data_IF_692274551581
#
_entry.id   IF_692274551581
#
_cell.length_a   1.000
_cell.length_b   1.000
_cell.length_c   1.000
_cell.angle_alpha   90.00
_cell.angle_beta   90.00
_cell.angle_gamma   90.00
#
_symmetry.space_group_name_H-M   'P 1'
#
loop_
_entity.id
_entity.type
_entity.pdbx_description
1 polymer ?
#
# COMPACT_ATOMS: atom_id res chain seq x y z
N UNK A 1 46.47 -79.87 -20.77
CA UNK A 1 47.07 -79.08 -20.01
C UNK A 1 47.20 -77.65 -20.39
N UNK A 2 47.21 -77.12 -21.73
CA UNK A 2 46.56 -75.77 -21.92
C UNK A 2 45.21 -75.00 -21.59
N UNK A 3 44.28 -75.71 -21.27
CA UNK A 3 43.26 -74.88 -20.97
C UNK A 3 43.08 -74.85 -19.54
N UNK A 4 43.97 -75.31 -19.12
CA UNK A 4 43.66 -74.94 -17.27
C UNK A 4 44.93 -73.67 -17.25
N UNK A 5 45.55 -73.75 -17.80
CA UNK A 5 46.67 -72.52 -18.15
C UNK A 5 46.17 -70.89 -18.68
N UNK A 6 44.71 -70.93 -19.09
CA UNK A 6 44.27 -69.87 -19.43
C UNK A 6 43.19 -69.24 -17.96
N UNK A 7 42.79 -70.78 -17.67
CA UNK A 7 41.38 -70.65 -16.54
C UNK A 7 41.98 -69.87 -15.65
N UNK A 8 43.16 -69.75 -14.92
CA UNK A 8 43.43 -68.33 -13.90
C UNK A 8 43.47 -67.69 -13.94
N UNK A 9 43.79 -67.08 -14.95
CA UNK A 9 43.68 -65.59 -15.00
C UNK A 9 42.77 -64.94 -15.46
N UNK A 10 41.65 -65.81 -15.98
CA UNK A 10 39.97 -65.10 -15.94
C UNK A 10 39.56 -65.50 -14.59
N UNK A 11 39.88 -66.52 -14.43
CA UNK A 11 39.19 -66.39 -12.85
C UNK A 11 40.11 -65.20 -12.40
N UNK A 12 41.22 -64.67 -11.84
CA UNK A 12 41.57 -63.77 -11.33
C UNK A 12 41.06 -62.45 -11.82
N UNK A 13 41.05 -62.61 -12.90
CA UNK A 13 40.33 -61.09 -13.35
C UNK A 13 38.71 -60.73 -13.17
N UNK A 14 38.27 -62.13 -12.89
CA UNK A 14 36.57 -61.98 -11.98
C UNK A 14 36.80 -61.84 -11.07
N UNK A 15 38.25 -62.61 -10.08
CA UNK A 15 37.81 -62.06 -8.92
C UNK A 15 38.19 -60.76 -8.81
N UNK A 16 39.46 -60.38 -9.62
CA UNK A 16 39.74 -58.66 -8.95
C UNK A 16 38.13 -57.88 -9.43
N UNK A 17 37.49 -58.09 -10.40
CA UNK A 17 36.27 -57.22 -10.77
C UNK A 17 35.27 -57.55 -9.57
N UNK A 18 35.29 -58.83 -8.99
CA UNK A 18 34.09 -58.76 -7.97
C UNK A 18 34.54 -58.28 -6.84
N UNK A 19 35.71 -58.20 -6.64
CA UNK A 19 36.44 -57.79 -5.15
C UNK A 19 36.73 -56.21 -5.67
N UNK A 20 36.86 -55.40 -6.71
CA UNK A 20 36.79 -54.20 -6.86
C UNK A 20 35.56 -53.49 -6.98
N UNK A 21 34.39 -54.30 -7.50
CA UNK A 21 32.97 -53.45 -7.65
C UNK A 21 32.30 -54.09 -6.09
N UNK A 22 32.98 -54.76 -5.15
CA UNK A 22 32.34 -54.90 -3.87
C UNK A 22 33.70 -54.06 -3.02
N UNK A 23 34.64 -53.55 -3.55
CA UNK A 23 35.17 -52.39 -2.76
C UNK A 23 35.43 -51.49 -3.41
N UNK A 24 34.31 -50.49 -4.18
CA UNK A 24 33.72 -49.23 -4.14
C UNK A 24 32.99 -49.43 -2.85
N UNK A 25 32.95 -48.33 -1.66
CA UNK A 25 32.36 -48.26 -1.32
C UNK A 25 30.99 -47.45 -1.87
N UNK A 26 29.68 -48.31 -2.01
CA UNK A 26 28.54 -47.62 -1.97
C UNK A 26 28.90 -46.52 -1.15
N UNK A 27 29.21 -45.24 -1.08
CA UNK A 27 28.94 -44.36 -0.98
C UNK A 27 27.02 -44.10 -0.91
N UNK A 28 27.03 -44.59 -0.04
CA UNK A 28 25.33 -43.95 0.84
C UNK A 28 25.87 -43.05 1.38
N UNK A 29 25.88 -41.90 0.11
CA UNK A 29 25.36 -40.96 -0.04
C UNK A 29 23.79 -40.43 1.20
N UNK A 30 24.62 -40.03 2.74
CA UNK A 30 23.67 -39.97 3.54
C UNK A 30 22.24 -38.93 2.99
N UNK A 31 21.45 -39.33 2.33
CA UNK A 31 20.39 -38.24 1.62
C UNK A 31 20.12 -36.99 2.66
N UNK A 32 20.20 -37.23 4.09
CA UNK A 32 20.00 -36.07 5.05
C UNK A 32 21.06 -35.51 5.02
N UNK A 33 22.87 -35.75 4.83
CA UNK A 33 23.94 -35.02 4.92
C UNK A 33 23.44 -34.30 3.82
N UNK A 34 23.14 -34.38 2.21
CA UNK A 34 23.00 -34.32 0.80
C UNK A 34 22.37 -33.11 1.03
N UNK A 35 21.04 -33.30 1.93
CA UNK A 35 19.59 -32.36 1.88
C UNK A 35 20.47 -31.24 3.08
N UNK A 36 20.65 -31.20 4.17
CA UNK A 36 21.42 -30.48 5.27
C UNK A 36 22.65 -29.42 4.08
N UNK A 37 23.28 -30.08 3.60
CA UNK A 37 24.59 -29.36 2.71
C UNK A 37 23.28 -28.57 1.64
N UNK A 38 22.58 -29.09 0.89
CA UNK A 38 21.53 -28.01 -0.39
C UNK A 38 20.78 -27.33 1.02
N UNK A 39 20.67 -27.06 2.05
CA UNK A 39 19.96 -26.14 2.80
C UNK A 39 21.24 -25.01 3.17
N UNK A 40 21.69 -25.27 3.51
CA UNK A 40 22.67 -24.68 3.54
C UNK A 40 23.42 -23.53 2.38
N UNK A 41 23.64 -24.65 1.43
CA UNK A 41 24.32 -23.89 0.00
C UNK A 41 22.98 -22.51 -0.35
N UNK A 42 21.43 -22.87 0.27
CA UNK A 42 20.14 -22.35 -0.21
C UNK A 42 20.00 -20.87 1.19
N UNK A 43 21.11 -20.65 1.76
CA UNK A 43 20.72 -20.07 3.06
C UNK A 43 22.15 -19.07 2.49
N UNK A 44 23.11 -19.73 1.90
CA UNK A 44 24.21 -19.10 0.99
C UNK A 44 24.29 -18.42 -0.19
N UNK A 45 23.27 -18.48 -0.37
CA UNK A 45 23.06 -17.83 -1.76
C UNK A 45 23.03 -18.94 -3.16
N UNK A 46 24.01 -20.12 -2.61
CA UNK A 46 24.85 -21.00 -3.50
C UNK A 46 23.26 -21.52 -4.77
N UNK A 47 22.61 -20.97 -5.18
CA UNK A 47 21.07 -21.92 -5.75
C UNK A 47 21.91 -22.73 -6.07
N UNK A 48 22.74 -22.67 -7.78
CA UNK A 48 23.23 -23.77 -8.79
C UNK A 48 23.59 -25.14 -8.36
N UNK A 49 24.49 -24.41 -6.78
CA UNK A 49 25.00 -25.96 -6.16
C UNK A 49 23.42 -26.59 -5.35
N UNK A 50 22.84 -25.78 -4.57
CA UNK A 50 21.94 -26.37 -3.84
C UNK A 50 21.00 -27.19 -4.86
N UNK A 51 20.63 -26.64 -5.78
CA UNK A 51 19.84 -27.16 -6.86
C UNK A 51 20.61 -28.52 -7.33
N UNK A 52 21.54 -29.18 -7.75
CA UNK A 52 22.29 -30.06 -8.10
C UNK A 52 22.25 -30.82 -7.01
N UNK A 53 22.02 -31.09 -5.46
CA UNK A 53 22.30 -31.76 -4.39
C UNK A 53 20.93 -31.92 -4.14
N UNK A 54 19.51 -31.07 -4.63
CA UNK A 54 18.53 -31.62 -4.27
C UNK A 54 18.03 -32.24 -5.80
N UNK A 55 18.63 -32.19 -6.67
CA UNK A 55 18.34 -33.29 -8.10
C UNK A 55 18.90 -34.26 -7.48
N UNK A 56 20.34 -34.48 -6.94
CA UNK A 56 20.99 -35.85 -7.13
C UNK A 56 20.16 -36.38 -5.83
N UNK A 57 19.62 -35.92 -4.97
CA UNK A 57 18.30 -36.77 -3.97
C UNK A 57 17.39 -37.16 -4.79
N UNK A 58 16.81 -36.52 -5.66
CA UNK A 58 15.29 -37.04 -6.48
C UNK A 58 15.78 -37.99 -7.22
N UNK A 59 17.16 -38.41 -7.88
CA UNK A 59 17.41 -39.26 -9.10
C UNK A 59 17.60 -40.60 -7.71
N UNK A 60 17.83 -40.41 -6.97
CA UNK A 60 18.12 -41.47 -5.52
C UNK A 60 16.75 -42.16 -5.23
N UNK A 61 15.92 -41.06 -4.86
CA UNK A 61 14.62 -40.81 -4.41
C UNK A 61 14.02 -40.26 -4.76
N UNK A 62 12.80 -40.68 -6.00
CA UNK A 62 12.14 -40.41 -6.33
C UNK A 62 10.78 -39.60 -5.67
N UNK A 63 10.77 -39.99 -4.21
CA UNK A 63 9.76 -40.36 -3.21
C UNK A 63 9.77 -39.17 -2.36
N UNK A 64 10.61 -38.23 -2.53
CA UNK A 64 11.24 -37.62 -1.51
C UNK A 64 10.82 -35.96 -1.80
N UNK A 65 9.27 -35.66 -1.51
CA UNK A 65 8.54 -34.73 -1.49
C UNK A 65 9.68 -33.36 -0.98
N UNK A 66 10.10 -33.38 0.04
CA UNK A 66 10.87 -32.18 0.54
C UNK A 66 11.82 -31.45 -0.38
N UNK A 67 12.58 -32.76 -0.94
CA UNK A 67 13.55 -32.07 -2.09
C UNK A 67 12.84 -31.81 -3.49
N UNK A 68 11.79 -32.36 -3.60
CA UNK A 68 11.14 -31.33 -4.79
C UNK A 68 10.44 -30.01 -4.74
N UNK A 69 10.19 -29.78 -3.12
CA UNK A 69 9.33 -28.72 -2.76
C UNK A 69 10.81 -27.19 -2.88
N UNK A 70 12.03 -27.77 -2.63
CA UNK A 70 13.31 -27.24 -2.14
C UNK A 70 13.56 -26.92 -3.87
N UNK A 71 13.57 -27.81 -4.76
CA UNK A 71 14.16 -27.51 -6.26
C UNK A 71 12.75 -26.99 -6.76
N UNK A 72 11.71 -26.65 -6.80
CA UNK A 72 10.70 -26.00 -7.37
C UNK A 72 10.92 -24.56 -6.45
N UNK A 73 11.04 -24.46 -5.15
CA UNK A 73 11.69 -22.89 -5.02
C UNK A 73 12.39 -22.67 -5.48
N UNK A 74 13.88 -23.24 -5.73
CA UNK A 74 15.32 -22.49 -6.32
C UNK A 74 14.49 -22.04 -7.87
N UNK A 75 14.09 -22.93 -8.62
CA UNK A 75 13.35 -22.93 -9.73
C UNK A 75 12.47 -21.28 -9.44
N UNK A 76 11.65 -21.37 -9.08
CA UNK A 76 10.91 -19.72 -8.83
C UNK A 76 11.75 -18.58 -8.72
N UNK A 77 12.35 -18.84 -7.41
CA UNK A 77 13.41 -17.68 -6.60
C UNK A 77 14.09 -17.45 -8.10
N UNK A 78 14.73 -18.43 -8.80
CA UNK A 78 15.66 -18.31 -10.01
C UNK A 78 14.63 -17.45 -11.36
N UNK A 79 12.97 -17.10 -11.18
CA UNK A 79 12.89 -16.33 -12.36
C UNK A 79 11.78 -17.47 -13.43
N UNK A 80 11.99 -18.79 -12.88
CA UNK A 80 11.33 -20.01 -13.88
C UNK A 80 10.13 -20.60 -12.59
N UNK A 81 8.82 -19.45 -12.38
CA UNK A 81 7.88 -20.11 -11.67
C UNK A 81 6.88 -20.57 -12.61
N UNK A 82 7.04 -21.12 -13.93
CA UNK A 82 5.98 -22.15 -14.64
C UNK A 82 6.59 -23.02 -14.45
N UNK A 83 8.30 -23.19 -14.46
CA UNK A 83 8.46 -24.81 -14.02
C UNK A 83 8.66 -25.55 -12.35
N UNK A 84 8.41 -24.03 -11.98
CA UNK A 84 8.63 -24.52 -10.30
C UNK A 84 6.54 -24.96 -9.67
N UNK A 85 6.07 -24.28 -10.31
CA UNK A 85 4.50 -25.00 -10.77
C UNK A 85 4.29 -26.22 -11.12
N UNK A 86 4.39 -26.63 -12.00
CA UNK A 86 5.00 -27.67 -12.75
C UNK A 86 5.26 -29.05 -11.83
N UNK A 87 6.52 -28.57 -11.46
CA UNK A 87 7.11 -29.69 -10.24
C UNK A 87 6.05 -29.89 -9.59
N UNK A 88 5.85 -28.79 -8.45
CA UNK A 88 4.69 -28.89 -7.39
C UNK A 88 3.03 -29.31 -7.76
N UNK A 89 2.97 -28.92 -8.88
CA UNK A 89 1.44 -29.76 -8.88
C UNK A 89 1.93 -31.34 -9.01
N UNK A 90 3.12 -31.90 -9.88
CA UNK A 90 2.91 -33.14 -9.64
C UNK A 90 3.49 -33.48 -8.75
N UNK A 91 3.63 -33.41 -7.33
CA UNK A 91 3.27 -33.76 -5.75
C UNK A 91 2.03 -34.00 -5.81
N UNK A 92 1.16 -32.98 -5.87
CA UNK A 92 -0.37 -33.15 -6.01
C UNK A 92 -0.96 -35.01 -6.00
N UNK A 93 -0.40 -35.23 -7.07
CA UNK A 93 -0.67 -36.75 -7.47
C UNK A 93 -0.13 -37.76 -6.58
N UNK A 94 0.62 -37.49 -5.95
CA UNK A 94 1.09 -38.62 -4.64
C UNK A 94 0.06 -39.38 -3.77
N UNK A 95 0.33 -40.54 -3.36
CA UNK A 95 -0.95 -41.15 -2.58
C UNK A 95 -0.32 -40.86 -0.96
N UNK A 96 0.76 -40.52 -0.76
CA UNK A 96 1.75 -40.51 0.81
C UNK A 96 2.42 -39.04 0.87
N UNK A 97 1.49 -38.10 1.22
CA UNK A 97 1.70 -36.84 1.41
C UNK A 97 1.23 -36.69 3.19
N UNK A 98 2.03 -36.18 4.00
CA UNK A 98 1.60 -35.58 5.08
C UNK A 98 1.02 -34.47 5.70
N UNK A 99 0.35 -34.17 6.66
CA UNK A 99 -0.36 -32.90 6.63
C UNK A 99 0.79 -31.30 6.41
N UNK A 100 1.73 -31.90 7.10
CA UNK A 100 2.76 -30.51 6.74
C UNK A 100 3.38 -30.42 5.49
N UNK A 101 3.76 -31.75 4.86
CA UNK A 101 4.33 -31.55 3.60
C UNK A 101 3.06 -30.98 2.65
N UNK A 102 1.57 -31.41 2.66
CA UNK A 102 0.59 -30.30 1.66
C UNK A 102 0.58 -29.38 2.17
N UNK A 103 0.78 -28.56 3.46
CA UNK A 103 0.37 -27.06 3.58
C UNK A 103 2.05 -26.81 3.11
N UNK A 104 2.99 -27.10 2.99
CA UNK A 104 3.97 -26.48 2.50
C UNK A 104 3.94 -26.49 1.11
N UNK A 105 3.04 -27.40 0.33
CA UNK A 105 2.84 -28.28 -0.82
C UNK A 105 2.06 -26.89 -1.41
N UNK A 106 0.68 -26.56 -1.01
CA UNK A 106 0.26 -25.44 -1.10
C UNK A 106 0.64 -24.27 -0.69
N UNK A 107 1.45 -23.59 -0.23
CA UNK A 107 2.63 -22.41 0.47
C UNK A 107 3.21 -22.40 -0.95
N UNK A 108 4.02 -23.39 -1.59
CA UNK A 108 4.64 -23.24 -2.40
C UNK A 108 4.01 -22.93 -3.98
N UNK A 109 2.87 -23.62 -4.08
CA UNK A 109 2.12 -23.34 -4.84
C UNK A 109 1.48 -22.56 -5.23
N UNK A 110 1.36 -21.61 -4.23
CA UNK A 110 0.55 -20.11 -4.16
C UNK A 110 1.38 -19.34 -4.20
N UNK A 111 2.89 -18.88 -3.55
CA UNK A 111 3.90 -18.53 -4.19
C UNK A 111 3.98 -18.73 -5.83
N UNK A 112 4.21 -19.63 -5.91
CA UNK A 112 4.20 -19.64 -7.65
C UNK A 112 3.26 -19.19 -8.42
N UNK A 113 1.92 -19.25 -7.73
CA UNK A 113 0.48 -18.16 -8.59
C UNK A 113 1.19 -16.83 -8.37
N UNK A 114 1.54 -16.25 -7.29
CA UNK A 114 2.01 -15.13 -7.04
C UNK A 114 3.06 -14.48 -7.73
N UNK A 115 4.30 -14.98 -8.20
CA UNK A 115 5.38 -14.94 -9.28
C UNK A 115 4.52 -14.78 -10.47
N UNK A 116 3.88 -15.31 -10.57
CA UNK A 116 3.14 -15.48 -11.94
C UNK A 116 2.03 -13.90 -12.43
N UNK A 117 1.83 -13.05 -10.83
CA UNK A 117 0.59 -12.01 -11.28
C UNK A 117 -0.67 -13.09 -11.35
N UNK A 118 -0.75 -14.00 -10.60
CA UNK A 118 -2.26 -14.91 -10.72
C UNK A 118 -2.80 -14.64 -9.11
N UNK A 119 -3.16 -13.90 -9.05
CA UNK A 119 -3.95 -13.69 -7.75
C UNK A 119 -4.84 -14.48 -7.41
N UNK A 120 -6.06 -14.66 -7.99
CA UNK A 120 -6.60 -15.53 -8.00
C UNK A 120 -6.86 -17.16 -7.83
N UNK A 121 -5.67 -17.45 -8.44
CA UNK A 121 -5.76 -18.61 -8.00
C UNK A 121 -4.30 -18.96 -6.51
N UNK A 122 -3.32 -17.78 -6.85
CA UNK A 122 -2.37 -17.33 -5.16
C UNK A 122 -3.78 -17.80 -4.07
N UNK A 123 -4.65 -17.07 -4.40
CA UNK A 123 -5.62 -16.95 -3.04
C UNK A 123 -6.38 -18.45 -2.81
N UNK A 124 -6.88 -19.55 -3.40
CA UNK A 124 -7.32 -20.56 -3.74
C UNK A 124 -6.99 -21.62 -3.48
N UNK A 125 -5.19 -21.46 -3.59
CA UNK A 125 -4.04 -22.18 -2.49
C UNK A 125 -4.14 -22.22 -1.39
N UNK A 126 -3.65 -20.17 -0.89
CA UNK A 126 -4.12 -20.11 -0.02
C UNK A 126 -5.22 -20.00 1.53
N UNK A 127 -6.05 -20.45 1.12
CA UNK A 127 -7.65 -20.85 1.31
C UNK A 127 -7.76 -22.18 1.86
N UNK A 128 -7.14 -23.42 0.60
CA UNK A 128 -6.83 -24.97 1.29
C UNK A 128 -5.80 -25.10 2.47
N UNK A 129 -4.74 -24.13 2.36
CA UNK A 129 -3.98 -24.38 3.90
C UNK A 129 -4.90 -23.91 5.21
N UNK A 130 -5.61 -22.90 4.82
CA UNK A 130 -6.93 -22.37 6.40
C UNK A 130 -7.72 -23.15 6.22
N UNK A 131 -8.08 -24.32 5.40
CA UNK A 131 -9.20 -25.27 5.50
C UNK A 131 -8.45 -26.74 6.21
N UNK A 132 -7.06 -26.68 6.12
CA UNK A 132 -6.13 -27.48 6.52
C UNK A 132 -6.04 -27.06 8.17
N UNK A 133 -5.15 -26.11 8.42
CA UNK A 133 -5.13 -25.35 9.34
C UNK A 133 -5.21 -23.49 9.63
N UNK A 134 -6.55 -23.54 10.55
CA UNK A 134 -7.54 -22.51 9.95
C UNK A 134 -6.79 -20.99 10.77
N UNK A 135 -6.11 -21.04 11.56
CA UNK A 135 -5.16 -19.82 12.58
C UNK A 135 -3.25 -20.14 11.61
N UNK A 136 -3.45 -20.62 10.21
CA UNK A 136 -1.80 -20.67 9.38
C UNK A 136 -1.66 -19.34 9.35
N UNK A 137 -0.73 -18.42 10.46
CA UNK A 137 0.00 -17.70 10.18
C UNK A 137 0.51 -17.36 8.81
N UNK A 138 1.12 -17.90 8.11
CA UNK A 138 1.56 -17.76 6.78
C UNK A 138 0.66 -17.56 5.67
N UNK A 139 -0.54 -18.05 5.55
CA UNK A 139 -2.04 -18.52 4.80
C UNK A 139 -2.53 -17.04 5.21
N UNK A 140 -2.94 -16.66 6.19
CA UNK A 140 -3.61 -15.07 6.80
C UNK A 140 -2.77 -13.73 5.92
N UNK A 141 -1.34 -13.93 6.22
CA UNK A 141 -0.55 -12.76 6.07
C UNK A 141 -0.86 -13.04 4.32
N UNK A 142 -0.33 -13.99 3.76
CA UNK A 142 -0.50 -13.38 2.45
C UNK A 142 -1.63 -13.67 1.72
N UNK A 143 -2.81 -14.09 1.93
CA UNK A 143 -4.26 -13.22 1.61
C UNK A 143 -4.28 -11.79 2.23
N UNK A 144 -3.69 -11.33 3.27
CA UNK A 144 -3.74 -10.04 3.46
C UNK A 144 -3.40 -9.01 2.20
N UNK A 145 -2.04 -10.01 1.72
CA UNK A 145 -1.38 -9.15 0.83
C UNK A 145 -1.84 -9.41 -0.68
N UNK A 146 -2.14 -10.56 -0.95
CA UNK A 146 -3.13 -10.44 -2.28
C UNK A 146 -4.50 -9.43 -2.24
N UNK A 147 -5.18 -9.62 -1.60
CA UNK A 147 -5.99 -8.86 -1.19
C UNK A 147 -6.02 -7.26 -1.20
N UNK A 148 -4.85 -6.92 -0.65
CA UNK A 148 -3.90 -5.42 -0.93
C UNK A 148 -3.79 -5.16 -2.02
N UNK A 149 -3.21 -6.41 -2.83
CA UNK A 149 -3.26 -6.15 -4.26
C UNK A 149 -3.80 -6.12 -5.47
N UNK A 150 -5.08 -6.80 -4.95
CA UNK A 150 -6.17 -7.32 -5.66
C UNK A 150 -7.22 -5.74 -5.39
N UNK A 151 -7.18 -4.32 -4.47
CA UNK A 151 -7.35 -3.51 -4.11
C UNK A 151 -8.70 -4.06 -3.24
N UNK A 152 -8.64 -5.32 -2.47
CA UNK A 152 -10.19 -5.88 -1.81
C UNK A 152 -9.95 -5.47 -0.51
N UNK A 153 -10.11 -3.94 -0.13
CA UNK A 153 -9.65 -3.49 1.19
C UNK A 153 -10.61 -4.06 2.48
N UNK A 154 -11.54 -4.51 1.80
CA UNK A 154 -12.98 -5.21 2.77
C UNK A 154 -12.13 -6.83 3.09
N UNK A 155 -11.90 -7.54 2.39
CA UNK A 155 -11.37 -8.72 2.33
C UNK A 155 -10.38 -8.68 3.34
N UNK A 156 -9.24 -7.75 2.97
CA UNK A 156 -7.91 -7.66 3.30
C UNK A 156 -8.12 -7.08 5.25
N UNK A 157 -9.26 -6.44 5.15
CA UNK A 157 -9.81 -6.13 6.75
C UNK A 157 -10.24 -7.61 7.56
N UNK A 158 -10.33 -8.20 6.67
CA UNK A 158 -11.56 -9.45 7.66
C UNK A 158 -10.10 -10.16 8.19
N UNK A 159 -9.25 -10.73 6.92
CA UNK A 159 -8.21 -11.08 7.33
C UNK A 159 -7.31 -10.71 8.40
N UNK A 160 -7.02 -9.22 8.00
CA UNK A 160 -6.27 -8.65 9.09
C UNK A 160 -6.41 -8.91 10.73
N UNK A 161 -8.03 -8.99 11.02
CA UNK A 161 -8.79 -9.58 12.43
C UNK A 161 -8.31 -10.57 12.62
N UNK A 162 -8.36 -11.83 11.39
CA UNK A 162 -8.19 -13.19 11.76
C UNK A 162 -6.84 -13.22 12.17
N UNK A 163 -5.75 -12.63 11.44
CA UNK A 163 -4.60 -12.36 11.90
C UNK A 163 -3.98 -12.14 13.38
N UNK A 164 -4.98 -11.19 13.84
CA UNK A 164 -5.34 -10.48 14.84
C UNK A 164 -5.51 -11.68 16.39
N UNK A 165 -6.58 -12.32 15.50
CA UNK A 165 -7.23 -13.47 16.57
C UNK A 165 -6.23 -14.59 16.79
N UNK A 166 -5.57 -15.01 15.67
CA UNK A 166 -4.10 -16.09 15.65
C UNK A 166 -3.54 -15.62 16.02
N UNK A 167 -2.47 -14.44 16.35
CA UNK A 167 -1.78 -13.90 17.19
C UNK A 167 -1.83 -13.46 18.31
N UNK A 168 -2.59 -13.68 18.92
CA UNK A 168 -3.25 -12.44 20.12
C UNK A 168 -2.53 -11.01 20.04
N UNK A 169 -1.94 -10.45 18.99
CA UNK A 169 -1.84 -9.12 18.50
C UNK A 169 -3.27 -8.32 18.75
N UNK A 170 -3.09 -7.06 18.80
CA UNK A 170 -3.84 -6.02 18.52
C UNK A 170 -3.12 -4.57 18.40
N UNK A 171 -4.13 -4.15 16.97
CA UNK A 171 -3.20 -2.70 17.03
C UNK A 171 -4.41 -2.30 16.02
N UNK A 172 -4.74 -1.36 16.65
CA UNK A 172 -6.04 -0.49 15.68
C UNK A 172 -5.72 0.68 15.21
N UNK A 173 -4.51 0.78 15.38
CA UNK A 173 -4.34 1.63 14.05
C UNK A 173 -4.17 1.38 12.82
N UNK A 174 -3.47 0.12 12.70
CA UNK A 174 -3.47 -0.49 11.63
C UNK A 174 -4.77 -0.94 11.22
N UNK A 175 -5.77 -1.16 12.22
CA UNK A 175 -7.05 -2.06 11.56
C UNK A 175 -7.76 -0.39 10.95
N UNK A 176 -7.50 0.47 11.68
CA UNK A 176 -8.39 2.08 11.31
C UNK A 176 -7.38 2.43 9.72
N UNK A 177 -6.78 2.45 9.44
CA UNK A 177 -5.94 2.73 8.37
C UNK A 177 -6.45 2.22 7.10
N UNK A 178 -6.62 0.04 7.00
CA UNK A 178 -7.22 -0.36 6.59
C UNK A 178 -8.81 -0.39 6.16
N UNK A 179 -9.54 0.36 7.24
CA UNK A 179 -11.15 0.93 7.00
C UNK A 179 -10.83 1.89 6.30
N UNK A 180 -9.71 2.97 6.38
CA UNK A 180 -9.85 4.01 5.54
C UNK A 180 -9.16 3.45 3.86
N UNK A 181 -8.84 2.69 3.47
CA UNK A 181 -8.84 2.20 2.93
C UNK A 181 -9.94 1.39 1.88
N UNK A 182 -10.71 0.81 2.76
CA UNK A 182 -11.93 0.40 2.06
C UNK A 182 -12.70 1.33 1.99
N UNK A 183 -12.90 2.58 2.79
CA UNK A 183 -13.63 3.59 2.58
C UNK A 183 -13.09 4.73 1.50
N UNK A 184 -12.35 4.71 1.21
CA UNK A 184 -11.16 4.93 -0.51
C UNK A 184 -11.47 4.11 -1.53
N UNK A 185 -11.81 3.10 -1.70
CA UNK A 185 -12.50 2.67 -2.73
C UNK A 185 -13.74 2.41 -2.81
N UNK A 186 -14.57 2.49 -1.59
CA UNK A 186 -15.95 2.63 -1.82
C UNK A 186 -16.39 3.93 -2.19
N UNK A 187 -15.26 5.32 -1.84
CA UNK A 187 -15.66 6.82 -2.71
C UNK A 187 -15.35 6.69 -4.00
N UNK A 188 -14.74 5.72 -4.47
CA UNK A 188 -14.16 5.33 -6.03
C UNK A 188 -15.30 4.94 -7.24
N UNK A 189 -16.34 4.63 -6.40
CA UNK A 189 -17.62 3.79 -6.68
C UNK A 189 -18.63 5.14 -6.79
N UNK A 190 -18.68 5.90 -5.96
CA UNK A 190 -19.40 6.89 -5.69
C UNK A 190 -20.77 6.34 -4.65
N UNK A 191 -19.81 4.99 -3.50
CA UNK A 191 -21.05 4.82 -2.74
C UNK A 191 -20.75 5.80 -1.09
N UNK A 192 -20.86 7.20 -1.43
CA UNK A 192 -20.32 7.60 0.24
C UNK A 192 -21.47 7.78 0.92
N UNK A 193 -22.28 6.92 1.39
CA UNK A 193 -23.35 6.67 2.62
C UNK A 193 -22.01 5.58 3.22
N UNK A 194 -21.86 4.49 2.53
CA UNK A 194 -21.16 3.11 3.18
C UNK A 194 -19.31 3.74 3.57
N UNK A 195 -19.15 4.78 2.54
CA UNK A 195 -17.50 5.14 3.01
C UNK A 195 -17.28 6.11 4.40
N UNK A 196 -18.56 7.28 4.46
CA UNK A 196 -18.72 7.45 5.59
C UNK A 196 -18.74 6.87 6.62
N UNK A 197 -19.56 5.89 6.61
CA UNK A 197 -20.08 4.24 7.81
C UNK A 197 -18.75 3.99 8.26
N UNK A 198 -18.12 3.59 6.85
CA UNK A 198 -16.86 2.57 7.47
C UNK A 198 -15.63 3.93 7.98
N UNK A 199 -15.53 5.03 7.80
CA UNK A 199 -14.40 6.06 8.23
C UNK A 199 -15.18 6.21 9.57
N UNK A 200 -16.28 6.47 9.74
CA UNK A 200 -16.91 6.75 11.39
C UNK A 200 -16.24 5.09 12.29
N UNK A 201 -16.87 4.03 11.36
CA UNK A 201 -16.07 2.78 12.21
C UNK A 201 -14.43 2.65 12.56
N UNK A 202 -13.62 3.47 11.53
CA UNK A 202 -12.29 3.79 11.73
C UNK A 202 -11.76 5.07 13.04
N UNK A 203 -12.66 5.97 12.70
CA UNK A 203 -12.39 7.07 14.24
C UNK A 203 -12.94 6.03 15.59
N UNK A 204 -13.94 5.25 15.32
CA UNK A 204 -14.18 4.76 16.77
C UNK A 204 -12.88 3.65 17.24
N UNK A 205 -12.37 3.30 16.52
CA UNK A 205 -10.88 2.68 16.52
C UNK A 205 -9.79 3.71 17.36
N UNK A 206 -9.42 5.15 16.57
CA UNK A 206 -8.65 5.98 17.16
C UNK A 206 -9.19 7.47 16.38
N UNK A 207 -9.58 8.04 17.40
CA UNK A 207 -10.88 9.59 17.19
C UNK A 207 -9.62 10.78 16.72
N UNK A 208 -8.23 10.43 16.40
CA UNK A 208 -7.64 11.70 16.16
C UNK A 208 -6.82 11.08 15.25
N UNK A 209 -7.11 10.46 14.01
CA UNK A 209 -6.94 10.12 13.15
C UNK A 209 -7.14 10.95 11.67
N UNK A 210 -6.28 12.19 11.53
CA UNK A 210 -6.40 12.99 10.85
C UNK A 210 -6.76 12.44 9.64
N UNK A 211 -6.78 11.77 8.54
CA UNK A 211 -6.37 11.31 7.44
C UNK A 211 -7.83 10.74 7.26
N UNK A 212 -8.67 10.18 8.09
CA UNK A 212 -10.26 9.96 8.12
C UNK A 212 -10.98 11.04 7.80
N UNK A 213 -10.84 12.46 8.86
CA UNK A 213 -10.96 13.49 8.53
C UNK A 213 -11.24 14.28 6.80
N UNK A 214 -10.21 13.90 6.19
CA UNK A 214 -9.65 14.10 4.87
C UNK A 214 -10.89 13.79 4.50
N UNK A 215 -10.64 12.12 4.44
CA UNK A 215 -12.01 11.09 3.03
C UNK A 215 -13.46 11.35 3.59
N UNK A 216 -13.74 11.59 4.87
CA UNK A 216 -15.08 12.43 5.47
C UNK A 216 -15.14 14.00 4.46
N UNK A 217 -14.55 14.64 4.54
CA UNK A 217 -14.71 15.97 3.93
C UNK A 217 -14.90 15.86 2.14
N UNK A 218 -13.84 14.62 1.59
CA UNK A 218 -13.54 14.27 0.26
C UNK A 218 -15.39 13.72 -0.03
N UNK A 219 -15.69 12.62 0.57
CA UNK A 219 -17.10 12.22 0.55
C UNK A 219 -18.08 13.41 0.20
N UNK A 220 -18.09 14.22 0.87
CA UNK A 220 -18.95 15.38 1.00
C UNK A 220 -19.07 15.73 -0.33
N UNK A 221 -17.72 16.42 -0.44
CA UNK A 221 -17.31 17.14 -1.93
C UNK A 221 -17.74 16.43 -3.09
N UNK A 222 -17.12 15.52 -3.04
CA UNK A 222 -17.62 14.78 -4.79
C UNK A 222 -19.01 14.34 -4.70
N UNK A 223 -19.82 14.12 -3.65
CA UNK A 223 -21.20 13.90 -3.70
C UNK A 223 -21.64 15.21 -4.10
N UNK A 224 -21.25 16.27 -3.43
CA UNK A 224 -21.94 17.67 -3.76
C UNK A 224 -21.83 17.27 -5.38
N UNK A 225 -20.59 17.06 -5.97
CA UNK A 225 -20.04 17.48 -7.47
C UNK A 225 -20.92 16.47 -8.57
N UNK A 226 -21.37 15.27 -7.95
CA UNK A 226 -22.22 15.06 -8.58
C UNK A 226 -23.83 15.35 -8.60
N UNK A 227 -24.35 15.94 -7.41
CA UNK A 227 -25.66 16.26 -7.59
C UNK A 227 -25.28 17.61 -8.44
N UNK A 228 -24.09 18.42 -7.95
CA UNK A 228 -24.02 19.81 -9.26
C UNK A 228 -24.11 19.65 -10.43
N UNK A 229 -23.73 18.09 -11.06
CA UNK A 229 -23.26 17.92 -12.21
C UNK A 229 -25.18 17.94 -13.01
N UNK A 230 -25.40 17.06 -11.67
CA UNK A 230 -27.03 17.13 -12.47
C UNK A 230 -27.78 17.84 -12.58
N UNK A 231 -27.31 19.54 -12.28
CA UNK A 231 -27.83 20.62 -12.07
C UNK A 231 -27.78 20.88 -13.55
N UNK A 232 -26.48 20.88 -14.10
CA UNK A 232 -25.58 21.17 -15.02
C UNK A 232 -26.15 20.84 -16.24
N UNK A 233 -26.39 19.20 -16.14
CA UNK A 233 -27.37 18.36 -17.31
C UNK A 233 -28.85 19.06 -18.00
N UNK A 234 -29.26 19.33 -16.71
CA UNK A 234 -30.45 20.06 -16.75
C UNK A 234 -30.58 21.53 -17.49
N UNK A 235 -30.11 22.16 -17.12
CA UNK A 235 -29.48 23.20 -17.74
C UNK A 235 -29.36 23.44 -18.92
N UNK A 236 -28.22 22.22 -19.68
CA UNK A 236 -27.83 21.96 -21.07
C UNK A 236 -29.04 21.50 -21.79
N UNK A 237 -29.96 20.40 -21.17
CA UNK A 237 -31.18 20.01 -21.91
C UNK A 237 -32.37 21.27 -21.90
N UNK A 238 -31.94 22.27 -21.51
CA UNK A 238 -32.99 23.75 -21.30
C UNK A 238 -33.70 23.31 -20.67
N UNK A 239 -33.79 24.70 -19.41
CA UNK A 239 -34.72 24.77 -18.46
C UNK A 239 -36.58 25.39 -19.36
N UNK A 240 -37.08 24.43 -19.63
CA UNK A 240 -38.58 24.58 -20.47
C UNK A 240 -39.70 24.99 -19.68
N UNK A 241 -39.78 24.45 -18.36
CA UNK A 241 -40.80 24.28 -17.39
C UNK A 241 -40.79 24.77 -16.28
N UNK A 242 -41.72 24.90 -15.53
CA UNK A 242 -41.26 25.41 -14.42
C UNK A 242 -40.54 24.05 -13.18
N UNK A 243 -40.94 23.08 -13.37
CA UNK A 243 -41.15 21.98 -12.71
C UNK A 243 -39.42 21.87 -12.83
N UNK A 244 -38.48 22.04 -14.32
CA UNK A 244 -37.25 22.19 -14.60
C UNK A 244 -36.53 23.01 -13.88
N UNK A 245 -36.80 24.01 -13.56
CA UNK A 245 -36.11 25.05 -12.61
C UNK A 245 -36.14 24.98 -11.46
N UNK A 246 -37.39 24.33 -11.12
CA UNK A 246 -37.65 24.38 -9.24
C UNK A 246 -36.53 22.74 -9.09
N UNK A 247 -36.29 21.99 -10.12
CA UNK A 247 -35.52 20.77 -9.93
C UNK A 247 -34.12 21.13 -10.22
N UNK A 248 -33.92 22.16 -11.19
CA UNK A 248 -32.20 22.74 -11.08
C UNK A 248 -31.79 23.52 -9.54
N UNK A 249 -32.56 24.36 -9.54
CA UNK A 249 -32.60 25.04 -8.10
C UNK A 249 -32.45 23.89 -6.86
N UNK A 250 -32.63 22.92 -6.73
CA UNK A 250 -33.27 21.83 -5.49
C UNK A 250 -31.56 21.19 -5.99
N UNK A 251 -31.40 20.78 -6.62
CA UNK A 251 -29.73 20.25 -7.14
C UNK A 251 -28.63 21.10 -6.92
N UNK A 252 -28.88 22.31 -7.18
CA UNK A 252 -28.10 23.64 -6.71
C UNK A 252 -27.81 23.38 -5.10
N UNK A 253 -29.08 23.58 -4.38
CA UNK A 253 -29.53 24.01 -3.01
C UNK A 253 -28.53 22.54 -2.15
N UNK A 254 -28.98 21.25 -2.88
CA UNK A 254 -28.73 19.87 -2.42
C UNK A 254 -27.19 20.17 -2.02
N UNK A 255 -26.51 20.77 -3.61
CA UNK A 255 -25.54 20.61 -3.82
C UNK A 255 -24.54 20.98 -2.56
N UNK A 256 -25.01 22.54 -2.84
CA UNK A 256 -24.11 23.07 -2.01
C UNK A 256 -24.61 22.89 -0.27
N UNK A 257 -25.25 22.20 0.36
CA UNK A 257 -25.71 21.75 1.50
C UNK A 257 -24.49 20.57 1.97
N UNK A 258 -24.80 19.68 0.90
CA UNK A 258 -23.57 18.80 1.09
C UNK A 258 -22.09 18.92 1.19
N UNK A 259 -22.11 20.13 0.25
CA UNK A 259 -20.68 20.40 0.08
C UNK A 259 -19.87 21.27 1.75
N UNK A 260 -21.41 22.01 2.45
CA UNK A 260 -20.81 23.10 3.35
C UNK A 260 -20.90 21.81 4.68
N UNK A 261 -20.92 20.37 4.29
CA UNK A 261 -20.78 19.51 5.41
C UNK A 261 -19.11 19.05 5.42
N UNK A 262 -18.77 19.43 4.34
CA UNK A 262 -16.97 19.10 4.13
C UNK A 262 -16.05 19.91 4.58
N UNK A 263 -16.69 21.19 5.25
CA UNK A 263 -15.71 22.25 6.09
C UNK A 263 -15.95 21.77 6.97
N UNK A 264 -16.35 21.04 8.58
CA UNK A 264 -15.90 20.98 9.68
C UNK A 264 -14.69 19.99 9.32
N UNK A 265 -15.07 18.48 8.86
CA UNK A 265 -13.85 17.76 8.51
C UNK A 265 -13.11 18.45 8.26
N UNK A 266 -12.56 18.87 7.52
CA UNK A 266 -11.03 19.77 7.01
C UNK A 266 -10.69 20.42 8.33
N UNK A 267 -12.15 21.27 8.75
CA UNK A 267 -11.35 22.23 9.69
C UNK A 267 -10.72 21.19 11.03
N UNK A 268 -11.48 20.25 11.48
CA UNK A 268 -10.97 19.09 12.12
C UNK A 268 -9.79 18.01 11.81
N UNK A 269 -9.33 18.10 10.02
CA UNK A 269 -7.82 17.63 9.81
C UNK A 269 -7.26 18.79 10.56
N UNK A 270 -7.00 19.98 10.08
CA UNK A 270 -6.25 20.78 10.40
C UNK A 270 -5.36 21.27 11.95
N UNK A 271 -7.12 20.76 12.60
CA UNK A 271 -6.31 20.84 14.07
C UNK A 271 -5.56 19.70 14.91
N UNK A 272 -5.87 18.63 13.73
CA UNK A 272 -4.91 17.38 14.37
C UNK A 272 -3.60 17.38 13.61
N UNK A 273 -3.85 17.69 12.54
CA UNK A 273 -2.47 17.65 11.76
C UNK A 273 -2.07 19.41 11.37
N UNK A 274 -1.69 20.31 11.99
CA UNK A 274 -1.13 21.51 11.36
C UNK A 274 -0.24 21.38 10.41
N UNK A 275 0.72 20.11 10.78
CA UNK A 275 2.01 20.28 9.42
C UNK A 275 2.06 19.93 8.42
N UNK A 276 0.77 19.39 7.79
CA UNK A 276 0.33 18.88 6.50
C UNK A 276 -1.09 19.59 6.51
N UNK A 277 -0.82 21.47 7.12
CA UNK A 277 -2.13 21.44 6.22
C UNK A 277 -1.89 21.61 5.30
N UNK A 278 -1.35 22.20 4.32
CA UNK A 278 -1.15 21.68 2.52
C UNK A 278 -2.04 21.14 1.78
N UNK A 279 -2.27 20.04 2.63
CA UNK A 279 -3.05 18.44 1.86
C UNK A 279 -4.88 19.03 1.73
N UNK A 280 -5.06 19.87 2.71
CA UNK A 280 -6.73 20.15 3.17
C UNK A 280 -6.54 21.93 2.92
N UNK A 281 -5.88 22.59 2.98
CA UNK A 281 -6.42 23.80 2.65
C UNK A 281 -6.70 24.35 1.34
N UNK A 282 -5.95 23.95 0.24
CA UNK A 282 -6.78 24.06 -1.42
C UNK A 282 -8.23 23.54 -1.23
N UNK A 283 -8.66 22.37 -0.64
CA UNK A 283 -10.23 21.83 -0.62
C UNK A 283 -10.76 22.71 0.21
N UNK A 284 -10.66 23.54 1.23
CA UNK A 284 -11.21 24.56 2.21
C UNK A 284 -11.39 25.47 1.14
N UNK A 285 -10.70 26.27 0.66
CA UNK A 285 -10.62 27.55 0.05
C UNK A 285 -11.90 26.95 -0.90
N UNK A 286 -11.66 26.15 -1.92
CA UNK A 286 -12.50 25.54 -2.75
C UNK A 286 -13.94 25.51 -2.46
N UNK A 287 -14.10 25.19 -1.45
CA UNK A 287 -15.45 24.49 -1.02
C UNK A 287 -16.09 26.15 -0.03
N UNK A 288 -15.30 26.91 0.43
CA UNK A 288 -15.60 27.77 1.44
C UNK A 288 -15.64 29.17 -0.26
N UNK A 289 -15.03 29.09 -1.25
CA UNK A 289 -15.08 29.94 -2.55
C UNK A 289 -16.67 29.73 -3.19
N UNK A 290 -16.86 28.38 -3.51
CA UNK A 290 -18.10 27.82 -3.85
C UNK A 290 -19.49 28.05 -3.43
N UNK A 291 -19.35 27.79 -2.30
CA UNK A 291 -19.98 28.20 -1.44
C UNK A 291 -20.65 30.00 -0.95
N UNK A 292 -20.20 30.83 -1.60
CA UNK A 292 -19.48 32.08 -1.58
C UNK A 292 -19.12 32.46 0.47
N UNK A 293 -18.91 31.90 0.70
CA UNK A 293 -18.03 31.70 2.27
C UNK A 293 -16.97 31.91 2.47
N UNK A 294 -15.70 32.90 1.60
CA UNK A 294 -14.32 33.13 1.27
C UNK A 294 -13.95 33.94 2.01
N UNK A 295 -14.60 34.68 2.74
CA UNK A 295 -14.94 35.76 3.85
C UNK A 295 -14.41 34.98 5.55
N UNK A 296 -14.95 33.41 5.49
CA UNK A 296 -14.58 32.25 6.98
C UNK A 296 -13.46 32.25 6.77
N UNK A 297 -12.80 32.21 5.42
CA UNK A 297 -11.33 31.93 5.83
C UNK A 297 -10.26 32.59 7.16
N UNK A 298 -10.47 33.92 6.93
CA UNK A 298 -10.25 34.97 7.92
C UNK A 298 -10.33 34.13 9.54
N UNK A 299 -11.16 33.77 9.48
CA UNK A 299 -11.44 33.67 11.14
C UNK A 299 -11.13 32.01 11.19
N UNK A 300 -11.30 30.94 10.51
CA UNK A 300 -10.22 30.19 10.34
C UNK A 300 -9.03 29.98 10.44
N UNK A 301 -8.43 30.55 9.48
CA UNK A 301 -7.06 30.72 9.60
C UNK A 301 -6.40 31.51 10.67
N UNK A 302 -6.71 32.84 11.42
CA UNK A 302 -6.71 33.44 12.40
C UNK A 302 -6.73 32.40 13.39
N UNK A 303 -7.75 32.01 13.77
CA UNK A 303 -8.18 30.67 15.15
C UNK A 303 -7.19 29.23 14.84
N UNK A 304 -6.55 29.03 13.83
CA UNK A 304 -5.44 27.81 14.09
C UNK A 304 -4.47 28.97 14.08
N UNK A 305 -4.00 29.64 13.27
CA UNK A 305 -2.53 30.36 13.76
C UNK A 305 -2.44 30.55 15.43
N UNK A 306 -3.65 31.25 15.99
CA UNK A 306 -3.21 31.24 17.49
C UNK A 306 -3.04 29.95 18.33
N UNK A 307 -4.38 29.04 17.85
CA UNK A 307 -4.13 27.53 18.27
C UNK A 307 -2.35 27.12 18.14
N UNK A 308 -1.86 27.37 17.08
CA UNK A 308 -0.80 26.72 16.45
C UNK A 308 0.40 27.84 15.73
N UNK A 309 0.64 28.30 16.66
CA UNK A 309 1.30 30.12 16.28
C UNK A 309 3.11 29.51 15.72
N UNK A 310 3.45 28.23 15.62
CA UNK A 310 4.44 27.50 15.43
C UNK A 310 4.26 27.08 14.03
N UNK A 311 3.66 26.82 13.66
CA UNK A 311 3.05 26.08 12.46
C UNK A 311 3.27 26.87 10.97
N UNK A 312 4.16 26.83 10.73
CA UNK A 312 4.84 27.81 9.43
C UNK A 312 3.67 27.34 8.37
N UNK A 313 2.83 26.40 8.30
CA UNK A 313 1.96 26.47 6.78
C UNK A 313 0.91 26.86 7.01
N UNK A 314 0.43 27.38 8.39
CA UNK A 314 -0.67 28.11 8.48
C UNK A 314 -0.78 29.23 8.51
N UNK A 315 0.61 29.97 8.97
CA UNK A 315 0.77 31.19 8.49
C UNK A 315 0.93 31.62 7.38
N UNK A 316 1.92 30.53 6.30
CA UNK A 316 1.88 31.21 5.06
C UNK A 316 0.09 31.28 4.57
N UNK A 317 -0.63 30.32 4.97
CA UNK A 317 -2.15 30.20 4.29
C UNK A 317 -2.75 31.89 4.88
N UNK A 318 -2.69 32.16 5.61
CA UNK A 318 -2.97 33.29 6.64
C UNK A 318 -2.29 34.41 5.44
N UNK A 319 -1.13 34.58 5.62
CA UNK A 319 -0.12 35.71 4.88
C UNK A 319 -0.98 35.46 3.15
N UNK A 320 -0.60 34.07 2.76
CA UNK A 320 -1.77 34.37 1.25
C UNK A 320 -2.97 34.61 1.28
N UNK A 321 -3.55 34.13 1.95
CA UNK A 321 -4.87 34.64 1.92
C UNK A 321 -5.03 36.79 2.25
N UNK A 322 -4.10 36.80 3.44
CA UNK A 322 -4.05 38.40 3.17
C UNK A 322 -3.80 39.38 1.87
N UNK A 323 -2.58 38.68 1.20
CA UNK A 323 -2.03 38.99 -0.09
C UNK A 323 -3.12 38.86 -0.90
N UNK A 324 -4.15 37.91 -1.37
CA UNK A 324 -5.54 38.02 -2.40
C UNK A 324 -6.48 38.87 -1.59
N UNK A 325 -6.51 39.65 -0.83
CA UNK A 325 -7.29 40.45 -0.09
C UNK A 325 -6.90 41.91 -0.36
N UNK A 326 -5.48 41.94 -0.90
CA UNK A 326 -4.88 43.33 -0.94
C UNK A 326 -3.94 43.96 -0.08
N UNK A 327 -4.06 43.44 1.34
CA UNK A 327 -3.65 43.39 2.45
C UNK A 327 -1.68 43.03 2.49
N UNK A 328 -1.23 44.10 2.05
CA UNK A 328 -0.22 43.41 1.47
C UNK A 328 0.64 43.54 2.56
N UNK A 329 0.62 44.56 3.49
CA UNK A 329 1.80 44.86 4.66
C UNK A 329 1.46 44.04 6.02
N UNK A 330 -0.35 43.51 6.31
CA UNK A 330 -0.56 42.30 6.95
C UNK A 330 0.45 41.12 6.64
N UNK A 331 0.14 41.20 5.56
CA UNK A 331 0.78 39.56 4.94
C UNK A 331 2.19 39.66 5.06
N UNK A 332 3.08 40.46 5.00
CA UNK A 332 4.63 40.68 5.18
C UNK A 332 5.10 40.52 6.64
N UNK A 333 3.91 41.09 7.36
CA UNK A 333 4.54 40.72 8.42
C UNK A 333 4.22 39.05 9.28
N UNK A 334 3.45 38.39 8.55
CA UNK A 334 2.71 37.29 9.03
C UNK A 334 4.25 36.23 8.48
N UNK A 335 4.77 36.83 7.18
CA UNK A 335 5.29 35.89 6.44
C UNK A 335 6.90 36.48 7.07
N UNK A 336 7.41 37.05 7.39
CA UNK A 336 8.46 37.62 8.37
C UNK A 336 8.27 37.10 9.62
N UNK A 337 7.22 36.67 10.36
CA UNK A 337 6.81 35.88 11.77
C UNK A 337 7.53 34.65 11.22
N UNK A 338 6.90 33.75 10.09
CA UNK A 338 7.33 32.76 10.38
C UNK A 338 8.68 32.54 9.74
N UNK A 339 8.93 33.34 8.97
CA UNK A 339 10.86 33.38 8.60
C UNK A 339 11.67 32.83 9.69
N UNK A 340 11.15 33.91 10.87
CA UNK A 340 11.96 33.86 12.22
C UNK A 340 12.26 32.58 12.67
N UNK A 341 10.71 31.95 13.03
CA UNK A 341 11.11 30.40 13.28
C UNK A 341 11.49 29.24 12.00
N UNK A 342 11.72 29.46 10.97
CA UNK A 342 12.22 28.24 10.09
C UNK A 342 12.86 29.48 8.31
N UNK A 343 14.46 29.72 8.88
CA UNK A 343 14.88 30.70 7.52
C UNK A 343 14.99 29.86 6.71
N UNK A 344 14.53 28.48 6.44
CA UNK A 344 14.83 27.36 5.10
C UNK A 344 13.89 26.97 4.40
N UNK A 345 12.97 27.34 4.71
CA UNK A 345 11.37 26.87 4.60
C UNK A 345 11.63 27.60 3.34
N UNK A 346 11.30 26.49 2.34
CA UNK A 346 10.63 26.68 0.79
C UNK A 346 9.48 27.68 0.23
N UNK A 347 8.83 27.23 1.08
CA UNK A 347 7.53 27.38 0.92
C UNK A 347 7.04 28.84 1.41
N UNK A 348 7.49 29.62 2.72
CA UNK A 348 7.81 30.98 3.40
C UNK A 348 8.66 31.92 2.26
N UNK A 349 9.61 31.20 1.57
CA UNK A 349 10.42 31.96 0.69
C UNK A 349 9.94 32.06 -0.55
N UNK A 350 8.80 31.56 -1.31
CA UNK A 350 8.01 31.43 -2.31
C UNK A 350 6.79 32.73 -2.42
N UNK A 351 6.11 32.58 -0.80
CA UNK A 351 5.55 33.47 -0.75
C UNK A 351 5.64 34.97 0.02
N UNK A 352 6.80 35.00 0.32
CA UNK A 352 7.60 36.42 0.06
C UNK A 352 8.09 36.82 -1.11
N UNK A 353 8.66 35.97 -2.05
CA UNK A 353 8.97 36.48 -3.25
C UNK A 353 7.72 37.04 -3.76
N UNK A 354 6.51 36.26 -3.78
CA UNK A 354 4.88 36.20 -4.75
C UNK A 354 4.77 37.56 -4.05
N UNK A 355 4.62 37.99 -2.57
CA UNK A 355 3.98 39.24 -2.12
C UNK A 355 5.22 40.46 -2.31
N UNK A 356 6.77 40.01 -2.93
CA UNK A 356 7.34 41.57 -3.47
C UNK A 356 6.96 41.24 -4.50
N UNK A 357 7.13 40.37 -5.50
CA UNK A 357 6.59 40.94 -6.95
C UNK A 357 4.84 41.55 -7.13
N UNK A 358 4.10 41.12 -6.17
CA UNK A 358 2.98 42.29 -5.77
C UNK A 358 3.15 43.41 -5.49
N UNK A 359 4.06 43.57 -4.75
CA UNK A 359 4.35 45.28 -3.92
C UNK A 359 4.87 45.90 -5.04
N UNK A 360 6.13 45.39 -5.77
CA UNK A 360 7.09 46.45 -6.87
C UNK A 360 5.96 46.21 -8.29
N UNK A 361 4.75 46.24 -8.36
CA UNK A 361 3.86 45.49 -9.65
C UNK A 361 4.90 45.30 -11.23
N UNK A 362 5.84 44.52 -10.59
CA UNK A 362 6.48 43.73 -12.00
C UNK A 362 5.41 42.70 -12.40
N UNK A 363 5.58 42.76 -13.71
CA UNK A 363 4.70 41.78 -14.88
C UNK A 363 5.26 40.21 -14.66
N UNK A 364 5.32 39.74 -13.71
CA UNK A 364 5.61 38.20 -13.70
C UNK A 364 4.01 37.74 -13.25
N UNK A 365 3.52 36.71 -14.08
CA UNK A 365 2.40 36.05 -13.69
C UNK A 365 2.64 35.47 -12.32
N UNK A 366 1.55 36.06 -11.06
CA UNK A 366 1.38 35.73 -10.06
C UNK A 366 0.65 34.01 -10.07
N UNK A 367 -0.26 33.62 -11.37
CA UNK A 367 -0.46 32.42 -11.24
C UNK A 367 0.90 31.10 -11.35
N UNK A 368 1.58 31.75 -12.28
CA UNK A 368 2.94 30.82 -12.07
C UNK A 368 3.82 30.54 -11.16
N UNK A 369 3.93 31.31 -10.39
CA UNK A 369 4.03 31.39 -8.90
C UNK A 369 3.51 30.69 -7.96
N UNK A 370 2.19 30.71 -8.39
CA UNK A 370 0.81 29.67 -7.05
C UNK A 370 1.31 28.35 -7.92
N UNK A 371 1.41 27.71 -9.27
CA UNK A 371 1.39 26.48 -9.74
C UNK A 371 2.59 25.65 -9.06
N UNK A 372 4.00 26.45 -8.87
CA UNK A 372 5.12 26.33 -8.62
C UNK A 372 5.23 26.00 -6.96
N UNK A 373 4.57 26.83 -6.24
CA UNK A 373 4.48 27.15 -4.54
C UNK A 373 2.95 25.16 -4.85
N UNK A 374 2.16 25.08 -5.52
CA UNK A 374 1.18 23.72 -5.58
C UNK A 374 1.97 22.73 -6.08
N UNK A 375 2.79 22.63 -7.05
CA UNK A 375 3.38 21.66 -7.69
C UNK A 375 4.94 20.97 -6.56
N UNK A 376 5.53 22.55 -5.63
CA UNK A 376 6.55 21.70 -5.01
C UNK A 376 5.69 21.04 -3.51
N UNK A 377 4.59 21.97 -3.12
CA UNK A 377 3.95 21.08 -2.20
C UNK A 377 3.79 19.64 -2.26
N UNK A 378 3.16 19.20 -3.87
CA UNK A 378 2.55 18.00 -3.88
C UNK A 378 4.10 17.27 -4.21
N UNK A 379 5.10 17.63 -4.41
CA UNK A 379 6.65 16.58 -4.64
C UNK A 379 6.70 16.15 -2.98
N UNK A 380 7.02 14.81 -3.68
CA UNK A 380 7.12 13.49 -2.31
C UNK A 380 8.45 14.00 -1.53
N UNK A 381 9.80 14.42 -2.60
CA UNK A 381 11.11 14.80 -2.07
C UNK A 381 11.15 16.14 -1.12
N UNK A 382 10.14 17.18 -1.76
CA UNK A 382 10.11 18.16 -0.44
C UNK A 382 9.15 17.52 0.70
N UNK A 383 8.38 17.19 0.77
CA UNK A 383 7.38 16.41 1.63
C UNK A 383 9.21 15.47 3.25
N UNK A 384 9.58 15.21 2.30
CA UNK A 384 10.80 14.21 2.65
C UNK A 384 11.54 15.40 3.37
N UNK A 385 11.67 15.87 2.97
CA UNK A 385 13.01 17.10 3.11
C UNK A 385 12.58 17.88 4.42
N UNK A 386 11.40 18.30 4.48
CA UNK A 386 11.06 19.46 5.21
C UNK A 386 9.97 17.89 6.90
N UNK A 387 10.65 16.59 6.45
CA UNK A 387 9.45 16.49 7.57
C UNK A 387 10.73 15.21 8.01
N UNK A 388 11.17 15.15 9.21
CA UNK A 388 11.72 14.15 9.93
C UNK A 388 10.19 13.29 10.01
N UNK A 389 9.33 13.41 10.52
CA UNK A 389 8.30 12.70 10.65
C UNK A 389 7.17 12.87 10.03
N UNK A 390 6.86 12.67 8.65
CA UNK A 390 5.71 12.52 7.68
C UNK A 390 5.21 11.33 8.91
N UNK A 391 4.02 11.82 9.05
CA UNK A 391 3.05 10.39 9.67
C UNK A 391 2.95 9.44 8.56
N UNK A 392 2.81 8.67 9.49
CA UNK A 392 3.05 7.36 8.63
C UNK A 392 1.72 7.13 7.99
N UNK A 393 1.05 7.26 8.06
CA UNK A 393 -0.67 7.16 7.87
C UNK A 393 -0.49 8.16 6.29
N UNK A 394 -0.30 9.30 5.84
CA UNK A 394 -0.07 9.93 4.96
C UNK A 394 0.97 9.55 3.89
N UNK A 395 2.21 8.60 4.11
CA UNK A 395 3.22 8.25 3.82
C UNK A 395 2.38 7.13 3.31
N UNK A 396 1.89 5.73 3.86
CA UNK A 396 1.54 5.26 3.50
C UNK A 396 0.11 5.06 3.01
N UNK A 397 -0.44 6.19 2.85
CA UNK A 397 -1.87 6.32 1.43
C UNK A 397 -1.07 6.66 -0.05
N UNK A 398 -0.09 7.25 -0.03
CA UNK A 398 0.19 7.63 -0.97
C UNK A 398 1.20 6.68 -2.05
N UNK A 399 2.32 5.46 -0.81
CA UNK A 399 3.02 4.75 -1.33
C UNK A 399 2.73 3.17 -1.68
N UNK A 400 1.16 3.11 -0.85
CA UNK A 400 0.56 1.80 -0.79
C UNK A 400 1.56 0.36 -0.14
N UNK A 401 2.90 1.38 0.67
CA UNK A 401 3.82 0.78 0.86
C UNK A 401 3.22 -0.98 1.65
N UNK A 402 3.87 -1.85 1.27
CA UNK A 402 3.56 -2.94 2.29
C UNK A 402 4.76 -3.08 3.21
N UNK A 403 5.27 -2.11 4.03
CA UNK A 403 6.17 -1.98 4.88
C UNK A 403 5.97 -0.96 6.05
N UNK A 404 4.21 -0.61 6.80
CA UNK A 404 3.83 -0.32 7.58
C UNK A 404 3.71 -2.12 8.48
N UNK A 405 5.47 -2.27 8.87
CA UNK A 405 5.49 -3.47 9.67
C UNK A 405 5.05 -3.03 11.50
#
# INVERSE_FOLDING_TARGET
MFSILILIPILGIAIYFLYYKKLKPHKVNNIREIYAEGLDMLVSGKRIAAYKNFKSIINEDSNNIKAYLRLGQILREGGNAIKALKIHKSLLLRKKITVYEKIELYKNIAMNYYELDNFDKSILEADKILKIEKDNEWAIHHLILLYKKNNDWMKATEYLKSYFNATGKRDNHKLALYKIQHARTEIEVNNFEEARDILGRALNLEDDLAIAYYYLGKTYSKESSLIYDKAIELEKSGLNSLSDKEKYNQYVTDAKETLSKSIPMWIHYLEINPQQSWFVIPLLKDALFSLDRYSELEDIFYKLSEKFPDSIEILAALADYYSNKGNLDKAIDIIEKALKQNKNSILVKLIKFKLNIQKTSQNISLNDIDDIIAFILKDTAYQMINDQSLNSDIKWLFNNDENIS
#
